data_IF_075587354617
#
_entry.id   IF_075587354617
#
_cell.length_a   1.000
_cell.length_b   1.000
_cell.length_c   1.000
_cell.angle_alpha   90.00
_cell.angle_beta   90.00
_cell.angle_gamma   90.00
#
_symmetry.space_group_name_H-M   'P 1'
#
loop_
_entity.id
_entity.type
_entity.pdbx_description
1 polymer ?
#
# COMPACT_ATOMS: atom_id res chain seq x y z
N UNK A 1 3.51 6.90 -19.09
CA UNK A 1 4.21 7.26 -17.34
C UNK A 1 4.31 6.17 -16.80
N UNK A 2 5.15 5.47 -16.08
CA UNK A 2 5.54 4.19 -15.65
C UNK A 2 5.21 4.66 -14.07
N UNK A 3 4.52 3.71 -13.29
CA UNK A 3 5.31 3.87 -11.47
C UNK A 3 6.42 3.60 -11.30
N UNK A 4 7.43 3.86 -10.65
CA UNK A 4 8.66 4.03 -10.20
C UNK A 4 9.19 3.89 -9.02
N UNK A 5 7.92 4.41 -7.95
CA UNK A 5 7.95 3.75 -6.94
C UNK A 5 6.62 3.86 -5.71
N UNK A 6 6.99 3.36 -4.84
CA UNK A 6 5.46 2.97 -3.91
C UNK A 6 6.48 3.57 -2.72
N UNK A 7 5.83 4.11 -2.52
CA UNK A 7 6.03 4.79 -0.59
C UNK A 7 5.04 4.86 0.50
N UNK A 8 5.09 4.36 1.27
CA UNK A 8 4.20 3.63 2.30
C UNK A 8 4.48 4.56 3.48
N UNK A 9 4.12 5.43 4.85
CA UNK A 9 3.97 5.61 5.99
C UNK A 9 2.94 5.20 6.96
N UNK A 10 2.77 4.60 7.93
CA UNK A 10 1.89 4.67 8.98
C UNK A 10 0.78 3.69 8.48
N UNK A 11 0.81 2.76 7.43
CA UNK A 11 0.02 1.85 7.52
C UNK A 11 0.60 0.75 7.98
N UNK A 12 -1.09 0.27 8.74
CA UNK A 12 -0.49 -0.67 9.60
C UNK A 12 0.67 -1.37 10.39
N UNK A 13 1.62 -1.92 9.90
CA UNK A 13 3.10 -2.60 10.70
C UNK A 13 3.68 -1.57 9.35
N UNK A 14 3.64 -0.81 8.38
CA UNK A 14 4.78 -0.73 8.25
C UNK A 14 4.90 0.82 8.70
N UNK A 15 5.81 1.55 9.29
CA UNK A 15 6.40 2.74 9.62
C UNK A 15 6.61 3.67 8.56
N UNK A 16 7.63 3.57 7.38
CA UNK A 16 8.39 4.09 6.93
C UNK A 16 8.65 3.11 5.62
N UNK A 17 8.57 3.34 4.86
CA UNK A 17 9.07 1.78 2.99
C UNK A 17 8.91 2.69 2.06
N UNK A 18 9.86 3.03 1.56
CA UNK A 18 9.87 3.75 0.13
C UNK A 18 10.84 2.21 -1.23
N UNK A 19 9.82 1.82 -1.74
CA UNK A 19 9.89 0.56 -2.67
C UNK A 19 10.18 1.27 -4.27
N UNK A 20 11.75 0.72 -4.82
CA UNK A 20 11.49 1.32 -6.36
C UNK A 20 10.78 0.00 -6.89
N UNK A 21 10.40 0.57 -7.94
CA UNK A 21 9.23 -0.41 -8.79
C UNK A 21 10.20 -0.54 -10.36
N UNK A 22 10.22 -1.36 -10.40
CA UNK A 22 10.92 -1.91 -11.88
C UNK A 22 9.63 -3.07 -12.53
N UNK A 23 9.87 -3.83 -13.97
CA UNK A 23 9.11 -4.33 -14.59
C UNK A 23 8.78 -5.82 -14.02
N UNK A 24 9.78 -6.03 -12.80
CA UNK A 24 9.59 -7.13 -12.21
C UNK A 24 9.88 -7.26 -10.85
N UNK A 25 9.54 -6.60 -10.04
CA UNK A 25 9.78 -6.67 -8.22
C UNK A 25 9.66 -7.86 -7.59
N UNK A 26 10.60 -8.52 -6.92
CA UNK A 26 10.18 -9.27 -5.99
C UNK A 26 10.55 -8.91 -4.85
N UNK A 27 9.30 -9.44 -3.76
CA UNK A 27 9.17 -9.26 -2.80
C UNK A 27 9.66 -10.19 -1.66
N UNK A 28 10.48 -10.65 -1.24
CA UNK A 28 10.95 -11.40 -0.25
C UNK A 28 11.22 -10.81 1.46
N UNK A 29 11.41 -11.78 2.44
CA UNK A 29 11.53 -11.45 4.04
C UNK A 29 11.35 -12.74 4.77
N UNK A 30 11.31 -12.34 5.98
CA UNK A 30 11.23 -13.30 6.70
C UNK A 30 9.45 -13.12 6.94
N UNK A 31 9.09 -14.59 7.77
CA UNK A 31 7.49 -14.29 8.33
C UNK A 31 7.10 -12.74 9.40
N UNK A 32 6.48 -12.59 9.11
CA UNK A 32 6.23 -11.18 10.05
C UNK A 32 6.76 -9.94 9.52
N UNK A 33 7.44 -9.81 8.58
CA UNK A 33 8.32 -8.80 8.36
C UNK A 33 7.11 -7.53 6.92
N UNK A 34 6.35 -7.74 7.46
CA UNK A 34 5.35 -6.95 6.78
C UNK A 34 4.78 -6.96 5.29
N UNK A 35 5.33 -7.99 4.35
CA UNK A 35 5.10 -8.14 3.14
C UNK A 35 3.88 -8.39 2.80
N UNK A 36 2.61 -8.68 3.60
CA UNK A 36 1.41 -8.84 3.31
C UNK A 36 0.72 -7.55 3.60
N UNK A 37 1.43 -6.74 4.25
CA UNK A 37 0.39 -5.37 4.85
C UNK A 37 1.49 -4.18 3.85
N UNK A 38 2.45 -4.22 2.78
CA UNK A 38 2.78 -3.88 1.79
C UNK A 38 1.69 -4.09 0.46
N UNK A 39 1.58 -5.53 0.25
CA UNK A 39 0.66 -6.09 -0.72
C UNK A 39 -1.13 -5.13 -0.34
N UNK A 40 -1.12 -5.01 0.49
CA UNK A 40 -2.45 -4.24 1.02
C UNK A 40 -2.17 -2.76 1.09
N UNK A 41 -1.10 -2.04 1.42
CA UNK A 41 -1.42 -0.89 0.82
C UNK A 41 -1.18 -0.29 -0.39
N UNK A 42 -0.64 -1.39 -1.55
CA UNK A 42 -0.99 -1.36 -2.95
C UNK A 42 -2.73 -1.69 -3.26
N UNK A 43 -2.96 -2.91 -2.58
CA UNK A 43 -4.75 -3.22 -2.65
C UNK A 43 -5.31 -1.87 -2.29
N UNK A 44 -4.66 -0.71 -1.40
CA UNK A 44 -5.44 0.39 -0.99
C UNK A 44 -5.68 1.79 -2.19
N UNK A 45 -4.19 1.53 -2.41
CA UNK A 45 -3.59 2.73 -3.30
C UNK A 45 -4.63 2.04 -4.74
N UNK A 46 -4.37 1.13 -5.37
CA UNK A 46 -5.72 0.67 -6.50
C UNK A 46 -7.11 1.15 -6.36
N UNK A 47 -7.86 0.50 -4.97
CA UNK A 47 -8.82 0.89 -4.84
C UNK A 47 -9.44 2.43 -4.93
N UNK A 48 -8.78 2.99 -4.48
CA UNK A 48 -8.59 4.42 -3.60
C UNK A 48 -8.75 5.14 -5.88
N UNK A 49 -7.55 4.61 -6.41
CA UNK A 49 -7.48 5.31 -7.59
C UNK A 49 -8.98 4.85 -8.44
N UNK A 50 -9.23 3.82 -8.15
CA UNK A 50 -11.23 3.43 -8.99
C UNK A 50 -11.97 3.72 -8.43
N UNK A 51 -12.06 4.28 -7.09
CA UNK A 51 -13.33 5.02 -6.40
C UNK A 51 -14.07 4.13 -5.42
N UNK A 52 -13.35 3.01 -4.76
CA UNK A 52 -14.08 1.56 -4.17
C UNK A 52 -13.56 2.26 -3.04
N UNK A 53 -12.99 3.23 -2.84
CA UNK A 53 -12.72 3.63 -0.96
C UNK A 53 -13.94 4.65 -0.77
N UNK A 54 -14.86 3.69 0.07
CA UNK A 54 -16.01 4.76 0.77
C UNK A 54 -15.53 5.33 2.27
N UNK A 55 -16.64 6.65 1.91
CA UNK A 55 -16.28 7.35 2.96
C UNK A 55 -17.86 7.42 3.97
N UNK A 56 -18.12 6.56 5.49
CA UNK A 56 -18.93 6.35 5.69
C UNK A 56 -18.96 7.56 6.68
N UNK A 57 -19.56 8.60 6.43
CA UNK A 57 -19.28 9.94 6.65
C UNK A 57 -20.85 10.28 7.66
N UNK A 58 -21.38 9.18 7.74
CA UNK A 58 -22.53 9.31 8.44
C UNK A 58 -22.40 8.82 10.09
N UNK A 59 -21.16 9.02 10.38
CA UNK A 59 -20.60 8.92 11.87
C UNK A 59 -19.50 9.38 11.88
N UNK A 60 -20.00 10.88 11.47
CA UNK A 60 -18.82 12.45 12.40
C UNK A 60 -20.53 12.93 12.72
N UNK A 61 -20.65 13.42 13.96
CA UNK A 61 -21.43 14.52 15.12
C UNK A 61 -21.79 15.44 14.55
#
# INVERSE_FOLDING_TARGET
MTLTHLAVSGYRSLRDVVIPLHRLTLITGANGSGKSNLFRALTLIVAAARGDVGWSGDLWP
#
